data_IF_537983404085
#
_entry.id   IF_537983404085
#
_cell.length_a   1.000
_cell.length_b   1.000
_cell.length_c   1.000
_cell.angle_alpha   90.00
_cell.angle_beta   90.00
_cell.angle_gamma   90.00
#
_symmetry.space_group_name_H-M   'P 1'
#
loop_
_entity.id
_entity.type
_entity.pdbx_description
1 polymer ?
#
# COMPACT_ATOMS: atom_id res chain seq x y z
N UNK A 1 42.63 67.02 8.83
CA UNK A 1 42.85 65.91 7.76
C UNK A 1 41.33 64.71 8.02
N UNK A 2 40.85 64.79 6.77
CA UNK A 2 39.44 64.27 7.31
C UNK A 2 39.46 63.54 5.64
N UNK A 3 39.79 61.90 5.99
CA UNK A 3 39.55 61.09 4.92
C UNK A 3 38.17 60.67 4.39
N UNK A 4 38.07 61.34 3.58
CA UNK A 4 36.69 60.56 2.81
C UNK A 4 36.56 58.93 2.28
N UNK A 5 35.38 58.78 2.72
CA UNK A 5 35.14 57.27 2.36
C UNK A 5 34.17 57.15 1.27
N UNK A 6 34.56 56.24 0.29
CA UNK A 6 34.12 56.46 -0.78
C UNK A 6 32.61 54.86 -0.27
N UNK A 7 31.50 55.21 -0.73
CA UNK A 7 30.34 54.68 -0.29
C UNK A 7 30.28 53.44 -1.94
N UNK A 8 30.72 52.78 -1.74
CA UNK A 8 30.30 51.81 -2.90
C UNK A 8 28.79 51.59 -3.22
N UNK A 9 28.21 51.73 -4.58
CA UNK A 9 26.83 51.36 -5.13
C UNK A 9 27.12 49.96 -4.91
N UNK A 10 25.81 49.01 -4.25
CA UNK A 10 25.75 47.94 -4.60
C UNK A 10 24.45 48.07 -5.51
N UNK A 11 24.67 47.36 -6.89
CA UNK A 11 24.04 47.05 -7.66
C UNK A 11 22.85 46.48 -7.44
N UNK A 12 21.78 46.13 -7.28
CA UNK A 12 20.25 45.21 -6.78
C UNK A 12 20.03 44.72 -7.94
N UNK A 13 20.83 43.33 -8.33
CA UNK A 13 19.84 42.51 -9.30
C UNK A 13 18.71 41.99 -9.15
N UNK A 14 17.80 42.95 -9.72
CA UNK A 14 16.18 42.38 -9.48
C UNK A 14 16.17 40.98 -10.63
N UNK A 15 16.28 40.10 -10.43
CA UNK A 15 16.14 38.70 -11.38
C UNK A 15 14.77 38.91 -11.10
N UNK A 16 14.02 38.56 -11.89
CA UNK A 16 11.97 38.23 -12.28
C UNK A 16 11.93 36.71 -12.44
N UNK A 17 11.57 36.57 -11.10
CA UNK A 17 10.60 35.70 -10.77
C UNK A 17 9.75 35.31 -11.78
N UNK A 18 10.04 34.22 -12.86
CA UNK A 18 9.05 33.74 -13.80
C UNK A 18 8.23 32.54 -12.79
N UNK A 19 6.62 32.68 -12.44
CA UNK A 19 5.89 31.72 -12.20
C UNK A 19 5.22 31.28 -13.04
N UNK A 20 6.34 30.23 -13.45
CA UNK A 20 5.88 29.03 -14.60
C UNK A 20 5.03 28.04 -13.58
N UNK A 21 3.51 27.92 -13.44
CA UNK A 21 2.35 27.39 -13.33
C UNK A 21 2.53 26.08 -14.46
N UNK A 22 3.20 25.51 -13.83
CA UNK A 22 3.28 24.00 -14.66
C UNK A 22 2.04 23.13 -14.55
N UNK A 23 0.84 23.83 -15.09
CA UNK A 23 0.09 22.93 -15.24
C UNK A 23 0.84 21.29 -15.59
N UNK A 24 0.90 20.31 -14.68
CA UNK A 24 1.32 18.60 -14.56
C UNK A 24 -0.51 18.10 -15.03
N UNK A 25 -0.86 18.48 -16.27
CA UNK A 25 -1.61 17.33 -16.69
C UNK A 25 -0.34 16.38 -17.52
N UNK A 26 0.42 15.73 -17.06
CA UNK A 26 0.97 14.34 -17.50
C UNK A 26 0.24 13.24 -17.95
N UNK A 27 0.01 12.56 -18.85
CA UNK A 27 -0.14 11.43 -18.88
C UNK A 27 0.39 10.75 -18.70
N UNK A 28 0.07 9.97 -17.33
CA UNK A 28 1.26 8.67 -17.12
C UNK A 28 1.04 8.03 -18.27
N UNK A 29 2.70 7.71 -19.35
CA UNK A 29 2.35 7.14 -20.08
C UNK A 29 3.20 6.06 -19.46
N UNK A 30 2.57 4.82 -19.37
CA UNK A 30 2.71 3.64 -18.97
C UNK A 30 3.55 2.94 -19.86
N UNK A 31 4.85 2.66 -19.25
CA UNK A 31 5.39 1.95 -19.99
C UNK A 31 4.50 0.38 -19.94
N UNK A 32 5.00 -1.01 -20.73
CA UNK A 32 4.06 -2.16 -20.88
C UNK A 32 4.84 -2.44 -20.10
N UNK A 33 4.58 -2.42 -18.60
CA UNK A 33 5.05 -3.48 -17.73
C UNK A 33 3.97 -4.36 -18.09
N UNK A 34 4.27 -5.87 -18.10
CA UNK A 34 3.24 -7.06 -18.13
C UNK A 34 2.59 -6.75 -17.23
N UNK A 35 1.06 -6.78 -17.71
CA UNK A 35 0.33 -6.20 -16.66
C UNK A 35 -0.25 -7.45 -15.66
N UNK A 36 0.73 -7.67 -14.45
CA UNK A 36 0.05 -8.56 -13.53
C UNK A 36 -1.34 -9.04 -13.42
N UNK A 37 -1.95 -7.98 -13.62
CA UNK A 37 -3.40 -8.75 -13.35
C UNK A 37 -3.80 -9.40 -14.79
N UNK A 38 -2.96 -9.88 -15.94
CA UNK A 38 -3.43 -10.80 -17.35
C UNK A 38 -2.75 -11.99 -16.78
N UNK A 39 -1.84 -12.02 -15.87
CA UNK A 39 -1.21 -13.03 -15.25
C UNK A 39 -2.65 -14.27 -14.65
N UNK A 40 -2.01 -15.64 -15.12
CA UNK A 40 -2.87 -16.63 -14.54
C UNK A 40 -2.19 -17.57 -13.40
N UNK A 41 -0.49 -17.10 -12.78
CA UNK A 41 -0.05 -17.15 -11.75
C UNK A 41 -0.66 -17.01 -10.22
N UNK A 42 -1.11 -17.51 -9.73
CA UNK A 42 -1.19 -17.75 -8.39
C UNK A 42 0.27 -17.02 -7.53
N UNK A 43 -0.22 -15.82 -6.81
CA UNK A 43 0.86 -15.29 -5.86
C UNK A 43 0.32 -15.26 -4.56
N UNK A 44 1.56 -16.04 -3.74
CA UNK A 44 1.26 -15.09 -1.90
C UNK A 44 1.76 -13.44 -2.03
N UNK A 45 0.91 -13.27 -1.05
CA UNK A 45 1.12 -11.77 -0.22
C UNK A 45 1.27 -11.97 1.38
N UNK A 46 2.47 -11.33 1.81
CA UNK A 46 2.98 -11.42 3.13
C UNK A 46 1.89 -9.79 3.98
N UNK A 47 0.48 -10.60 4.63
CA UNK A 47 0.02 -9.66 5.33
C UNK A 47 1.24 -8.96 6.53
N UNK A 48 1.27 -7.63 6.22
CA UNK A 48 2.06 -6.76 6.83
C UNK A 48 3.66 -6.64 6.95
N UNK A 49 3.83 -7.84 5.46
CA UNK A 49 5.07 -8.36 5.28
C UNK A 49 5.21 -9.92 5.96
N UNK A 50 6.11 -10.51 5.64
CA UNK A 50 6.86 -12.14 6.10
C UNK A 50 6.84 -11.88 7.52
N UNK A 51 6.17 -12.21 8.32
CA UNK A 51 5.45 -12.07 9.85
C UNK A 51 6.13 -13.12 10.32
N UNK A 52 6.34 -14.37 9.68
CA UNK A 52 6.83 -15.63 10.20
C UNK A 52 8.56 -15.48 10.68
N UNK A 53 9.50 -14.48 9.74
CA UNK A 53 10.31 -13.92 10.29
C UNK A 53 10.98 -12.30 10.70
N UNK A 54 9.75 -11.37 10.72
CA UNK A 54 10.04 -10.46 11.31
C UNK A 54 8.87 -9.54 11.65
N UNK A 55 8.56 -8.77 12.66
CA UNK A 55 7.42 -8.15 12.95
C UNK A 55 6.42 -7.93 12.24
N UNK A 56 5.03 -7.19 12.37
CA UNK A 56 4.57 -6.68 11.22
C UNK A 56 4.94 -5.39 11.05
N UNK A 57 4.73 -4.84 9.84
CA UNK A 57 5.01 -3.35 8.99
C UNK A 57 6.11 -2.95 9.74
N UNK A 58 7.18 -3.50 9.46
CA UNK A 58 8.67 -3.08 9.39
C UNK A 58 9.43 -3.78 8.36
N UNK A 59 10.82 -2.69 7.99
CA UNK A 59 11.40 -2.79 6.87
C UNK A 59 11.87 -4.04 6.66
N UNK A 60 12.44 -4.82 8.11
CA UNK A 60 13.24 -5.92 7.46
C UNK A 60 11.65 -7.31 7.00
N UNK A 61 10.48 -7.12 7.70
CA UNK A 61 9.14 -8.18 7.11
C UNK A 61 8.92 -7.98 5.69
N UNK A 62 9.26 -6.65 5.26
CA UNK A 62 9.26 -6.84 3.73
C UNK A 62 10.34 -6.54 3.25
N UNK A 63 11.80 -7.01 3.27
CA UNK A 63 12.73 -7.78 3.35
C UNK A 63 12.75 -8.99 2.97
N UNK A 64 12.24 -9.72 4.29
CA UNK A 64 12.17 -11.23 4.32
C UNK A 64 11.26 -11.87 3.20
N UNK A 65 9.94 -10.89 2.67
CA UNK A 65 8.83 -11.11 1.66
C UNK A 65 9.79 -11.60 0.57
N UNK A 66 10.48 -10.39 0.23
CA UNK A 66 11.22 -10.61 -1.12
C UNK A 66 12.38 -11.98 -1.27
N UNK A 67 13.49 -12.30 0.05
CA UNK A 67 13.89 -12.87 0.05
C UNK A 67 13.55 -14.40 -0.05
N UNK A 68 12.01 -14.42 0.81
CA UNK A 68 11.08 -15.81 0.47
C UNK A 68 10.54 -16.00 -1.09
N UNK A 69 10.42 -14.90 -1.60
CA UNK A 69 9.66 -14.59 -2.95
C UNK A 69 7.98 -14.54 -3.13
N UNK A 70 7.68 -13.90 -2.35
CA UNK A 70 6.44 -13.53 -2.01
C UNK A 70 6.04 -12.85 -3.52
N UNK A 71 5.00 -12.76 -4.21
CA UNK A 71 4.60 -12.26 -5.15
C UNK A 71 4.22 -10.29 -4.67
N UNK A 72 3.31 -10.47 -3.56
CA UNK A 72 3.04 -8.98 -2.98
C UNK A 72 3.35 -8.76 -1.37
N UNK A 73 3.35 -7.41 -0.94
CA UNK A 73 3.37 -7.52 0.29
C UNK A 73 2.26 -6.57 0.74
N UNK A 74 1.28 -7.06 1.61
CA UNK A 74 0.27 -5.92 2.32
C UNK A 74 0.55 -5.20 3.31
N UNK A 75 0.27 -3.74 3.59
CA UNK A 75 0.96 -3.05 4.01
C UNK A 75 -0.17 -1.99 4.20
N UNK A 76 -0.44 -1.67 5.27
CA UNK A 76 -1.40 -0.19 6.23
C UNK A 76 -0.13 0.78 6.68
N UNK A 77 -0.72 2.43 5.57
CA UNK A 77 -0.16 3.46 5.79
C UNK A 77 -0.91 4.17 7.04
N UNK A 78 -0.11 5.27 7.41
CA UNK A 78 -0.74 6.39 7.85
C UNK A 78 0.11 7.22 8.09
N UNK A 79 -0.33 8.67 8.77
CA UNK A 79 0.55 9.95 8.56
C UNK A 79 0.20 10.26 9.59
N UNK A 80 1.92 10.82 9.91
CA UNK A 80 2.17 11.44 11.24
C UNK A 80 1.57 12.81 11.47
N UNK A 81 2.07 13.28 12.51
CA UNK A 81 1.55 15.03 12.77
C UNK A 81 2.55 15.99 11.97
N UNK A 82 3.51 15.78 12.14
CA UNK A 82 4.55 16.18 10.67
C UNK A 82 4.32 16.05 9.20
N UNK A 83 3.65 14.58 9.06
CA UNK A 83 3.06 14.97 7.67
C UNK A 83 3.86 13.30 6.67
N UNK A 84 4.47 13.04 7.88
CA UNK A 84 4.93 11.53 7.16
C UNK A 84 4.15 10.91 6.71
N UNK A 85 4.88 9.84 5.39
CA UNK A 85 3.97 7.87 5.45
C UNK A 85 4.89 7.62 6.67
N UNK A 86 4.05 6.31 7.35
CA UNK A 86 4.99 5.37 7.85
C UNK A 86 3.69 3.94 7.78
N UNK A 87 4.43 2.41 8.13
CA UNK A 87 3.71 1.72 8.81
C UNK A 87 3.34 1.69 9.87
N UNK A 88 1.92 0.97 10.00
CA UNK A 88 1.00 0.93 10.89
C UNK A 88 -0.04 0.46 11.22
N UNK A 89 -0.75 -0.81 11.46
CA UNK A 89 -1.80 -0.96 11.37
C UNK A 89 -2.92 0.05 12.57
N UNK A 90 -2.53 0.11 13.31
CA UNK A 90 -3.30 0.89 14.59
C UNK A 90 -3.26 2.43 14.36
N UNK A 91 -3.96 2.57 15.12
CA UNK A 91 -3.94 3.85 14.80
C UNK A 91 -3.23 4.86 16.39
N UNK A 92 -2.85 3.77 17.05
CA UNK A 92 -1.78 3.95 18.36
C UNK A 92 -0.46 3.55 17.85
N UNK A 93 0.40 3.66 18.62
CA UNK A 93 1.74 2.97 18.52
C UNK A 93 1.83 1.92 19.70
N UNK A 94 0.74 1.72 20.42
CA UNK A 94 0.65 1.23 21.88
C UNK A 94 1.05 -0.21 21.81
N UNK A 95 0.55 -0.97 20.74
CA UNK A 95 0.59 -2.36 20.45
C UNK A 95 1.33 -3.01 20.11
N UNK A 96 2.50 -2.11 19.44
CA UNK A 96 3.73 -2.58 18.41
C UNK A 96 4.54 -2.21 18.79
N UNK A 97 4.58 -1.27 19.67
CA UNK A 97 6.17 -0.47 20.03
C UNK A 97 6.43 -0.24 21.60
N UNK A 98 7.06 0.23 21.75
CA UNK A 98 7.86 0.22 23.35
C UNK A 98 7.09 1.95 23.88
N UNK A 99 6.22 2.61 22.69
CA UNK A 99 5.64 3.96 23.35
C UNK A 99 4.32 3.66 23.41
N UNK A 100 3.49 5.19 23.30
CA UNK A 100 2.03 5.22 23.26
C UNK A 100 1.98 6.61 22.57
N UNK A 101 0.97 6.22 22.19
CA UNK A 101 -0.18 7.95 21.74
C UNK A 101 -0.53 7.50 20.62
N UNK A 102 -1.45 8.46 19.93
CA UNK A 102 -1.97 8.06 18.84
C UNK A 102 -0.87 8.51 17.68
N UNK A 103 -0.57 7.56 16.19
CA UNK A 103 0.25 8.07 15.27
C UNK A 103 -0.09 9.73 14.92
N UNK A 104 -1.17 10.10 14.76
CA UNK A 104 -1.00 11.62 14.00
C UNK A 104 -1.06 13.00 14.88
N UNK A 105 -0.51 12.48 16.02
CA UNK A 105 -0.29 13.15 17.43
C UNK A 105 1.37 13.60 17.74
N UNK A 106 2.21 12.05 16.98
CA UNK A 106 3.39 11.94 17.08
C UNK A 106 3.83 12.29 15.90
N UNK A 107 5.12 12.85 15.54
CA UNK A 107 6.32 13.13 15.03
C UNK A 107 6.60 12.00 14.54
N UNK A 108 7.17 12.19 13.17
CA UNK A 108 8.56 10.89 12.52
C UNK A 108 9.47 10.46 13.85
N UNK A 109 9.66 11.57 14.44
CA UNK A 109 11.26 11.85 15.13
C UNK A 109 10.74 10.72 16.23
N UNK A 110 9.49 11.50 16.95
CA UNK A 110 9.09 10.53 18.18
C UNK A 110 8.98 9.02 18.19
N UNK A 111 8.33 8.64 16.97
CA UNK A 111 7.95 7.69 16.62
C UNK A 111 8.79 6.44 16.50
N UNK A 112 9.92 7.16 15.76
CA UNK A 112 11.10 6.14 15.35
C UNK A 112 11.94 6.21 16.86
N UNK A 113 11.64 7.01 17.56
CA UNK A 113 12.49 6.82 19.42
C UNK A 113 12.08 5.54 19.85
N UNK A 114 11.01 5.39 19.81
CA UNK A 114 10.45 4.16 20.51
C UNK A 114 10.79 2.35 19.11
N UNK A 115 11.26 1.52 20.20
CA UNK A 115 11.34 0.16 19.48
C UNK A 115 10.23 -0.55 19.32
N UNK A 116 9.82 -1.54 18.30
CA UNK A 116 9.16 -2.21 17.68
C UNK A 116 9.21 -3.96 18.90
N UNK A 117 8.34 -4.20 19.69
CA UNK A 117 7.84 -5.28 19.78
C UNK A 117 7.22 -6.19 18.74
N UNK A 118 7.74 -7.32 19.44
CA UNK A 118 6.99 -8.35 18.33
C UNK A 118 5.81 -8.76 19.35
N UNK A 119 5.05 -10.21 18.36
CA UNK A 119 4.04 -10.46 18.81
C UNK A 119 3.51 -10.89 20.00
N UNK A 120 5.07 -11.50 20.78
CA UNK A 120 5.25 -12.19 22.19
C UNK A 120 5.64 -11.04 23.01
N UNK A 121 5.82 -9.57 22.67
CA UNK A 121 5.67 -8.47 23.35
C UNK A 121 7.31 -8.47 23.77
N UNK A 122 8.33 -9.13 23.32
CA UNK A 122 9.62 -8.81 23.23
C UNK A 122 10.12 -7.42 22.07
N UNK A 123 10.88 -6.71 23.00
CA UNK A 123 11.59 -5.73 22.42
C UNK A 123 12.23 -6.30 21.38
N UNK A 124 12.05 -5.52 20.23
CA UNK A 124 13.34 -6.00 18.82
C UNK A 124 14.65 -4.53 18.73
N UNK A 125 15.34 -4.43 18.13
CA UNK A 125 15.84 -3.42 17.40
C UNK A 125 15.52 -3.12 16.19
N UNK A 126 14.43 -2.62 15.55
CA UNK A 126 13.32 -2.60 14.64
C UNK A 126 13.09 -1.23 15.01
N UNK A 127 12.56 -0.36 13.96
CA UNK A 127 12.43 1.13 13.93
C UNK A 127 10.80 0.97 13.42
N UNK A 128 9.97 1.49 13.41
CA UNK A 128 9.15 2.15 12.63
C UNK A 128 9.45 2.85 11.31
N UNK A 129 9.09 2.04 9.99
CA UNK A 129 9.60 2.63 8.64
C UNK A 129 8.50 3.62 8.00
N UNK A 130 9.79 4.41 7.31
CA UNK A 130 8.65 5.52 6.64
C UNK A 130 8.36 4.27 5.21
N UNK A 131 7.16 5.26 4.33
CA UNK A 131 6.56 4.44 3.44
C UNK A 131 7.62 4.44 2.25
N UNK A 132 8.51 5.51 1.86
CA UNK A 132 9.69 5.54 1.33
C UNK A 132 10.64 3.98 0.91
N UNK A 133 11.02 4.31 2.51
CA UNK A 133 12.07 3.19 2.85
C UNK A 133 11.30 1.55 2.40
N UNK A 134 9.89 1.04 2.60
CA UNK A 134 9.59 0.06 2.14
C UNK A 134 8.59 -0.03 1.11
N UNK A 135 8.70 0.98 -0.06
CA UNK A 135 8.27 1.12 -1.11
C UNK A 135 9.54 0.89 -2.30
N UNK A 136 10.94 1.35 -1.84
CA UNK A 136 12.14 1.14 -2.18
C UNK A 136 12.67 0.02 -2.10
N UNK A 137 12.21 -0.78 -0.81
CA UNK A 137 12.99 -2.32 -0.51
C UNK A 137 11.80 -2.87 -1.84
N UNK A 138 10.45 -2.80 -1.63
CA UNK A 138 9.92 -3.85 -2.35
C UNK A 138 10.26 -3.68 -3.99
N UNK A 139 10.43 -2.17 -4.13
CA UNK A 139 10.75 -2.24 -5.87
C UNK A 139 12.19 -3.03 -5.98
N UNK A 140 13.47 -3.10 -5.24
CA UNK A 140 14.60 -3.45 -5.20
C UNK A 140 14.01 -5.33 -5.38
N UNK A 141 13.02 -5.68 -4.25
CA UNK A 141 13.26 -7.30 -4.81
C UNK A 141 11.40 -7.35 -5.85
N UNK A 142 11.50 -6.28 -6.63
CA UNK A 142 10.38 -6.51 -7.51
C UNK A 142 8.82 -7.45 -6.85
N UNK A 143 8.58 -6.86 -5.85
CA UNK A 143 7.39 -7.33 -4.98
C UNK A 143 6.23 -6.46 -5.35
N UNK A 144 5.27 -6.46 -5.67
CA UNK A 144 4.27 -5.74 -5.49
C UNK A 144 3.31 -5.50 -4.43
N UNK A 145 2.80 -4.44 -4.17
CA UNK A 145 2.06 -3.53 -3.03
C UNK A 145 0.39 -4.01 -2.82
N UNK A 146 0.39 -4.55 -1.89
CA UNK A 146 -1.89 -4.57 -1.51
C UNK A 146 -1.11 -3.26 -0.26
N UNK A 147 -2.14 -2.04 -0.95
CA UNK A 147 -2.48 -1.70 0.01
C UNK A 147 -3.61 -1.44 0.87
N UNK A 148 -3.79 -1.75 1.90
CA UNK A 148 -4.85 -1.59 2.93
C UNK A 148 -5.60 -0.53 3.25
N UNK A 149 -6.76 0.02 2.60
CA UNK A 149 -7.63 1.11 2.55
C UNK A 149 -8.50 0.88 3.48
N UNK A 150 -8.69 0.09 4.08
CA UNK A 150 -9.32 0.45 5.68
C UNK A 150 -8.72 0.95 6.82
N UNK A 151 -7.39 1.37 6.10
CA UNK A 151 -6.89 2.02 7.66
C UNK A 151 -6.08 3.29 6.87
N UNK A 152 -5.94 4.29 7.58
CA UNK A 152 -5.58 5.56 7.16
C UNK A 152 -6.62 6.86 6.85
N UNK A 153 -6.50 7.77 5.82
CA UNK A 153 -7.71 8.64 5.76
C UNK A 153 -7.77 8.85 4.40
N UNK A 154 -8.18 7.51 3.66
CA UNK A 154 -8.49 7.19 2.07
C UNK A 154 -9.59 8.05 1.37
N UNK A 155 -10.36 8.94 1.90
CA UNK A 155 -11.30 10.29 1.96
C UNK A 155 -10.52 11.16 1.75
N UNK A 156 -9.54 11.58 2.28
CA UNK A 156 -8.43 12.68 1.90
C UNK A 156 -7.65 12.65 0.94
N UNK A 157 -7.65 13.57 -0.17
CA UNK A 157 -7.50 13.71 -1.48
C UNK A 157 -5.90 13.79 -1.28
N UNK A 158 -5.45 14.86 -0.17
CA UNK A 158 -3.31 14.78 0.13
C UNK A 158 -3.33 13.69 0.82
N UNK A 159 -4.06 13.45 1.40
CA UNK A 159 -3.34 11.39 1.76
C UNK A 159 -3.18 10.80 0.89
N UNK A 160 -4.11 10.50 -0.05
CA UNK A 160 -4.10 9.57 -1.33
C UNK A 160 -2.97 10.14 -2.43
N UNK A 161 -2.99 11.41 -3.03
CA UNK A 161 -2.06 11.92 -3.91
C UNK A 161 -0.51 11.74 -2.93
N UNK A 162 -0.13 11.58 -1.81
CA UNK A 162 1.11 11.65 -1.09
C UNK A 162 1.47 10.20 -1.51
N UNK A 163 0.65 9.24 -1.31
CA UNK A 163 1.11 8.18 -1.31
C UNK A 163 1.07 7.87 -2.84
N UNK A 164 0.55 7.97 -3.50
CA UNK A 164 0.77 7.96 -5.15
C UNK A 164 1.89 8.47 -5.40
N UNK A 165 2.06 9.37 -5.45
CA UNK A 165 3.37 10.20 -5.70
C UNK A 165 4.82 9.43 -5.44
N UNK A 166 4.93 8.92 -4.25
CA UNK A 166 5.91 7.97 -3.65
C UNK A 166 6.12 6.65 -4.52
N UNK A 167 4.65 5.89 -4.87
CA UNK A 167 4.60 4.85 -5.06
C UNK A 167 4.76 4.74 -6.58
N UNK A 168 4.62 5.96 -7.34
CA UNK A 168 5.18 5.99 -8.24
C UNK A 168 6.97 6.75 -8.50
N UNK A 169 7.46 7.39 -7.73
CA UNK A 169 8.52 7.60 -7.60
C UNK A 169 9.55 6.02 -7.05
N UNK A 170 8.65 5.76 -6.51
CA UNK A 170 9.26 4.04 -6.33
C UNK A 170 9.02 2.61 -7.56
N UNK A 171 8.50 3.62 -8.47
CA UNK A 171 8.01 2.26 -9.42
C UNK A 171 7.49 1.27 -9.15
N UNK A 172 6.97 0.93 -8.14
CA UNK A 172 5.94 -0.17 -7.88
C UNK A 172 4.56 0.03 -8.24
N UNK A 173 3.81 1.11 -8.55
CA UNK A 173 2.70 1.22 -8.58
C UNK A 173 2.19 0.69 -9.68
N UNK A 174 2.58 0.09 -10.79
CA UNK A 174 2.33 -0.47 -11.47
C UNK A 174 2.15 -2.14 -11.11
N UNK A 175 2.67 -2.41 -10.20
CA UNK A 175 3.11 -3.90 -9.55
C UNK A 175 2.00 -3.57 -8.35
N UNK A 176 1.16 -2.94 -8.04
CA UNK A 176 0.01 -2.46 -6.87
C UNK A 176 -1.28 -2.93 -6.59
N UNK A 177 -2.00 -2.61 -5.77
CA UNK A 177 -3.63 -2.61 -5.87
C UNK A 177 -3.39 -2.22 -4.47
N UNK A 178 -5.06 -1.57 -4.50
CA UNK A 178 -5.99 -0.68 -3.16
C UNK A 178 -7.39 -1.89 -2.44
N UNK A 179 -6.98 -1.73 -1.36
CA UNK A 179 -8.08 -2.30 -0.95
C UNK A 179 -8.71 -1.52 0.11
N UNK A 180 -9.98 -1.20 -0.93
CA UNK A 180 -11.03 0.34 -0.83
C UNK A 180 -12.15 -0.80 0.37
N UNK A 181 -12.40 -0.12 1.04
CA UNK A 181 -13.70 -0.92 2.32
C UNK A 181 -14.92 0.27 2.00
N UNK A 182 -14.94 1.07 1.01
CA UNK A 182 -15.96 1.65 1.01
C UNK A 182 -16.40 2.09 -0.27
N UNK A 183 -17.42 2.02 -0.47
CA UNK A 183 -17.93 2.75 -2.12
C UNK A 183 -17.15 3.91 -2.45
N UNK A 184 -17.65 4.88 -2.13
CA UNK A 184 -18.17 5.75 -1.76
C UNK A 184 -16.41 6.69 -2.17
N UNK A 185 -15.67 5.85 -0.92
CA UNK A 185 -13.99 6.29 -1.03
C UNK A 185 -13.13 5.60 -2.29
N UNK A 186 -13.94 4.43 -2.96
CA UNK A 186 -13.13 3.72 -3.69
C UNK A 186 -13.95 4.21 -5.39
N UNK A 187 -15.16 4.82 -5.35
CA UNK A 187 -15.57 5.74 -6.31
C UNK A 187 -14.97 6.79 -6.72
N UNK A 188 -14.00 7.73 -5.65
CA UNK A 188 -13.47 8.63 -5.55
C UNK A 188 -12.06 8.55 -5.90
N UNK A 189 -11.82 7.27 -5.20
CA UNK A 189 -10.34 6.94 -5.85
C UNK A 189 -10.09 6.93 -7.23
N UNK A 190 -11.42 6.36 -7.42
CA UNK A 190 -11.32 5.97 -9.04
C UNK A 190 -11.16 6.98 -9.92
N UNK A 191 -12.25 8.15 -9.88
CA UNK A 191 -12.36 9.31 -10.33
C UNK A 191 -10.64 10.02 -10.36
N UNK A 192 -9.97 9.90 -9.31
CA UNK A 192 -8.49 10.46 -9.30
C UNK A 192 -7.23 9.76 -9.84
N UNK A 193 -7.75 8.40 -9.50
CA UNK A 193 -6.64 7.60 -10.25
C UNK A 193 -7.43 6.37 -11.15
N UNK A 194 -7.84 6.51 -12.58
CA UNK A 194 -8.83 5.82 -12.83
C UNK A 194 -7.91 4.73 -13.43
N UNK A 195 -6.86 4.43 -14.07
CA UNK A 195 -5.58 3.40 -13.80
C UNK A 195 -5.36 2.14 -12.70
N UNK A 196 -5.74 2.51 -11.54
CA UNK A 196 -5.10 1.98 -10.58
C UNK A 196 -6.12 1.33 -10.77
N UNK A 197 -5.39 -0.62 -9.75
CA UNK A 197 -6.16 -1.52 -9.59
C UNK A 197 -6.99 -1.27 -8.09
N UNK A 198 -8.23 -1.70 -8.34
CA UNK A 198 -9.25 -1.56 -6.93
C UNK A 198 -9.79 -2.35 -6.47
N UNK A 199 -9.85 -2.81 -5.36
CA UNK A 199 -11.17 -3.70 -4.93
C UNK A 199 -11.80 -3.54 -3.63
N UNK A 200 -12.43 -4.23 -3.38
CA UNK A 200 -13.38 -3.76 -1.49
C UNK A 200 -13.27 -5.40 -1.16
N UNK A 201 -13.42 -5.50 0.21
CA UNK A 201 -13.45 -6.38 1.16
C UNK A 201 -14.74 -7.05 0.83
N UNK A 202 -15.37 -7.86 -0.15
CA UNK A 202 -16.27 -8.61 -0.01
C UNK A 202 -17.06 -9.68 0.56
N UNK A 203 -18.32 -10.05 0.72
CA UNK A 203 -18.93 -11.90 1.20
C UNK A 203 -19.16 -12.28 -0.29
N UNK A 204 -18.24 -13.41 -1.20
CA UNK A 204 -18.77 -13.81 -2.22
C UNK A 204 -20.08 -14.96 -1.77
N UNK A 205 -19.77 -15.70 -0.66
CA UNK A 205 -21.34 -16.50 -0.46
C UNK A 205 -22.48 -16.11 -0.83
N UNK A 206 -22.24 -14.39 0.08
CA UNK A 206 -23.76 -13.59 -0.06
C UNK A 206 -24.05 -12.50 -1.10
N UNK A 207 -23.05 -12.16 -1.84
CA UNK A 207 -23.33 -10.87 -2.67
C UNK A 207 -22.43 -10.76 -4.36
N UNK A 208 -21.80 -12.12 -4.30
CA UNK A 208 -21.35 -12.23 -5.31
C UNK A 208 -21.79 -11.60 -6.88
N UNK A 209 -23.08 -11.82 -7.11
CA UNK A 209 -23.66 -11.25 -8.09
C UNK A 209 -23.88 -9.49 -8.09
N UNK A 210 -24.18 -8.63 -7.04
CA UNK A 210 -23.90 -7.08 -6.79
C UNK A 210 -22.69 -6.55 -6.75
N UNK A 211 -21.62 -7.25 -6.09
CA UNK A 211 -20.33 -6.97 -6.20
C UNK A 211 -19.57 -6.73 -7.31
N UNK A 212 -19.74 -8.07 -8.28
CA UNK A 212 -19.47 -8.59 -9.61
C UNK A 212 -20.16 -6.97 -10.08
N UNK A 213 -20.90 -6.98 -9.87
CA UNK A 213 -21.58 -5.44 -11.55
C UNK A 213 -21.23 -4.41 -10.73
N UNK A 214 -20.93 -4.10 -9.41
CA UNK A 214 -20.10 -3.11 -8.62
C UNK A 214 -18.91 -3.03 -9.58
N UNK A 215 -18.03 -4.04 -9.49
CA UNK A 215 -16.22 -4.21 -9.62
C UNK A 215 -16.22 -4.23 -11.24
N UNK A 216 -17.12 -4.33 -12.32
CA UNK A 216 -17.28 -4.24 -13.60
C UNK A 216 -17.03 -2.41 -13.78
N UNK A 217 -17.76 -1.81 -13.41
CA UNK A 217 -17.32 0.04 -13.94
C UNK A 217 -16.02 0.20 -13.41
N UNK A 218 -15.12 -0.36 -12.95
CA UNK A 218 -13.58 -0.13 -12.82
C UNK A 218 -12.73 -0.76 -13.88
N UNK A 219 -11.91 0.10 -14.71
CA UNK A 219 -11.23 -0.27 -15.77
C UNK A 219 -10.36 -1.75 -15.19
N UNK A 220 -10.03 -1.60 -13.98
CA UNK A 220 -8.60 -2.23 -13.61
C UNK A 220 -9.35 -2.85 -12.30
N UNK A 221 -10.26 -3.68 -11.99
CA UNK A 221 -10.45 -4.38 -10.72
C UNK A 221 -10.24 -5.64 -10.00
N UNK A 222 -9.91 -6.23 -9.26
CA UNK A 222 -9.85 -7.75 -8.57
C UNK A 222 -11.25 -7.66 -7.37
N UNK A 223 -11.54 -8.79 -7.37
CA UNK A 223 -12.52 -9.38 -5.74
C UNK A 223 -11.71 -10.13 -4.84
N UNK A 224 -11.88 -8.71 -3.86
CA UNK A 224 -11.44 -9.36 -2.33
C UNK A 224 -12.23 -9.94 -1.61
N UNK A 225 -11.97 -11.22 -1.01
CA UNK A 225 -12.76 -11.59 0.13
C UNK A 225 -11.93 -12.79 0.99
N UNK A 226 -12.52 -12.83 2.39
CA UNK A 226 -12.00 -14.11 2.95
C UNK A 226 -12.15 -15.40 2.46
N UNK A 227 -11.16 -16.47 2.73
CA UNK A 227 -11.02 -17.81 1.85
C UNK A 227 -12.45 -18.37 2.61
N UNK A 228 -13.04 -17.90 3.59
CA UNK A 228 -13.85 -18.73 4.17
C UNK A 228 -15.26 -18.01 3.38
N UNK A 229 -15.47 -17.12 2.82
CA UNK A 229 -16.11 -16.64 2.26
C UNK A 229 -16.50 -16.45 0.87
N UNK A 230 -15.74 -17.60 0.15
CA UNK A 230 -15.96 -18.20 -1.20
C UNK A 230 -15.89 -19.91 -1.18
N UNK A 231 -16.33 -20.26 -2.45
CA UNK A 231 -16.52 -21.64 -2.38
C UNK A 231 -15.70 -21.43 -4.39
N UNK A 232 -15.84 -22.90 -4.54
CA UNK A 232 -15.99 -23.06 -5.82
C UNK A 232 -16.99 -22.19 -6.96
N UNK A 233 -17.66 -22.52 -6.32
CA UNK A 233 -18.64 -22.05 -7.65
C UNK A 233 -18.76 -20.53 -7.84
N UNK A 234 -18.43 -19.81 -6.41
CA UNK A 234 -18.65 -18.57 -7.11
C UNK A 234 -17.38 -17.89 -7.16
N UNK A 235 -16.30 -18.20 -6.74
CA UNK A 235 -15.16 -17.80 -7.26
C UNK A 235 -15.02 -18.70 -9.32
N UNK A 236 -15.65 -19.33 -9.44
CA UNK A 236 -15.74 -19.73 -10.83
C UNK A 236 -16.56 -18.22 -11.33
N UNK A 237 -17.83 -17.56 -11.31
CA UNK A 237 -18.19 -16.91 -11.21
C UNK A 237 -17.40 -15.33 -11.91
N UNK A 238 -17.12 -15.10 -10.38
CA UNK A 238 -16.44 -14.15 -10.34
C UNK A 238 -15.12 -14.07 -11.65
N UNK A 239 -14.44 -14.98 -12.12
CA UNK A 239 -13.50 -15.64 -13.14
C UNK A 239 -14.26 -15.09 -14.49
N UNK A 240 -15.63 -16.03 -14.75
CA UNK A 240 -16.23 -15.87 -15.65
C UNK A 240 -16.52 -14.62 -15.97
N UNK A 241 -17.25 -13.57 -15.09
CA UNK A 241 -17.04 -11.95 -15.12
C UNK A 241 -16.24 -11.44 -15.70
N UNK A 242 -14.45 -12.12 -15.93
CA UNK A 242 -13.07 -11.47 -15.93
C UNK A 242 -12.68 -10.72 -14.98
N UNK A 243 -13.16 -10.65 -13.82
CA UNK A 243 -12.20 -10.10 -12.41
C UNK A 243 -11.25 -11.89 -11.85
N UNK A 244 -10.31 -10.80 -11.34
CA UNK A 244 -9.40 -12.07 -10.85
C UNK A 244 -9.71 -11.81 -9.32
N UNK A 245 -9.17 -12.77 -8.63
CA UNK A 245 -9.65 -13.11 -7.64
C UNK A 245 -8.22 -13.26 -6.58
N UNK A 246 -8.42 -12.73 -5.21
CA UNK A 246 -7.85 -11.89 -4.19
C UNK A 246 -8.56 -13.05 -2.90
N UNK A 247 -8.19 -13.50 -2.19
CA UNK A 247 -8.34 -14.14 -1.28
C UNK A 247 -7.24 -14.00 -0.01
N UNK A 248 -8.00 -14.03 1.09
CA UNK A 248 -7.29 -13.61 2.24
C UNK A 248 -7.92 -14.18 3.82
N UNK A 249 -6.75 -13.83 4.27
CA UNK A 249 -6.88 -15.20 6.03
C UNK A 249 -6.37 -16.92 5.47
N UNK A 250 -5.71 -16.68 4.79
CA UNK A 250 -5.15 -18.12 3.96
C UNK A 250 -3.87 -18.62 5.64
N UNK A 251 -4.54 -19.10 6.37
CA UNK A 251 -3.04 -18.87 7.48
C UNK A 251 -2.75 -20.38 7.74
N UNK A 252 -3.60 -21.62 7.66
CA UNK A 252 -3.51 -23.30 7.60
C UNK A 252 -3.27 -24.19 6.22
N UNK A 253 -2.69 -25.33 6.40
CA UNK A 253 -3.09 -25.89 5.36
C UNK A 253 -3.79 -26.21 4.92
N UNK A 254 -5.48 -26.54 5.57
CA UNK A 254 -6.60 -26.87 5.03
C UNK A 254 -7.29 -25.41 4.03
N UNK A 255 -6.60 -23.79 4.21
CA UNK A 255 -7.50 -22.54 3.86
C UNK A 255 -6.27 -23.13 2.62
N UNK A 256 -5.42 -23.01 2.47
CA UNK A 256 -4.53 -22.99 1.70
C UNK A 256 -4.36 -23.95 0.52
N UNK A 257 -4.75 -25.36 0.56
CA UNK A 257 -5.43 -26.28 -0.35
C UNK A 257 -6.93 -25.90 -0.85
N UNK A 258 -7.37 -25.21 -0.16
CA UNK A 258 -8.90 -24.49 -0.49
C UNK A 258 -8.74 -23.61 -1.87
N UNK A 259 -7.75 -22.70 -0.99
CA UNK A 259 -7.07 -21.90 -1.99
C UNK A 259 -6.78 -21.51 -2.87
N UNK A 260 -5.57 -23.08 -3.33
CA UNK A 260 -5.56 -23.43 -4.34
C UNK A 260 -6.69 -23.92 -5.51
N UNK A 261 -7.49 -24.74 -5.20
CA UNK A 261 -8.77 -25.17 -5.34
C UNK A 261 -9.54 -24.22 -6.58
N UNK A 262 -10.01 -23.28 -5.66
CA UNK A 262 -10.40 -21.71 -6.52
C UNK A 262 -9.59 -21.06 -7.26
N UNK A 263 -8.37 -21.26 -7.41
CA UNK A 263 -7.38 -20.44 -8.56
C UNK A 263 -7.34 -18.91 -8.61
N UNK A 264 -7.23 -18.36 -7.03
CA UNK A 264 -7.13 -17.13 -7.03
C UNK A 264 -6.11 -16.40 -7.86
N UNK A 265 -5.79 -14.91 -8.33
CA UNK A 265 -4.64 -14.15 -8.47
C UNK A 265 -3.76 -14.38 -7.45
N UNK A 266 -4.24 -13.63 -5.80
CA UNK A 266 -3.31 -13.44 -5.35
C UNK A 266 -4.09 -14.08 -3.58
N UNK A 267 -3.20 -14.87 -3.07
CA UNK A 267 -3.65 -15.41 -1.80
C UNK A 267 -2.59 -14.71 -0.86
N UNK A 268 -3.35 -14.03 0.31
CA UNK A 268 -2.85 -13.54 1.11
C UNK A 268 -3.04 -14.05 2.60
N UNK A 269 -1.92 -13.92 3.64
CA UNK A 269 -1.29 -15.09 4.37
C UNK A 269 -0.34 -14.58 5.92
N UNK A 270 -0.62 -14.48 6.99
CA UNK A 270 0.71 -14.21 7.75
C UNK A 270 1.75 -15.76 7.99
N UNK A 271 1.10 -16.79 7.43
CA UNK A 271 2.37 -17.67 7.68
C UNK A 271 2.84 -18.73 6.50
N UNK A 272 1.94 -18.55 5.78
CA UNK A 272 1.95 -20.01 4.20
C UNK A 272 3.54 -18.94 3.34
N UNK A 273 4.35 -19.88 3.37
CA UNK A 273 5.87 -19.25 3.14
C UNK A 273 5.86 -19.94 1.55
N UNK A 274 6.15 -19.17 0.42
CA UNK A 274 6.29 -19.38 -1.20
C UNK A 274 6.39 -20.46 -1.65
#
# INVERSE_FOLDING_TARGET
>A
MWRKVKKKKILSLTVPFVLATSLFGGAVSAAPSDNWLKSSKTELSAHRGAQVAAPENTLEAITQAGRLGYGFVEIDVRKTKDGEYILMHDATVDRTTTGSGAVKDLTLEEIQSFDIEDKEGKVTDHKVPTLDEVLEEAHNYDIGINFDGSKGEWEDKEFVEGIMEEAEEAKVLNHSFFVLSNDDIRNQFNEWYPEATVTFLGNALKNADADIEELKQYDNAIYSTSIHNVDEETAKEIRKAGLKLHVYSVNTAETYEKAKSIHPRVIETDVIIP
#
